data_IF_335230512195
#
_entry.id   IF_335230512195
#
_cell.length_a   1.000
_cell.length_b   1.000
_cell.length_c   1.000
_cell.angle_alpha   90.00
_cell.angle_beta   90.00
_cell.angle_gamma   90.00
#
_symmetry.space_group_name_H-M   'P 1'
#
loop_
_entity.id
_entity.type
_entity.pdbx_description
1 polymer ?
#
# COMPACT_ATOMS: atom_id res chain seq x y z
N UNK A 1 6.08 -24.74 -0.54
CA UNK A 1 5.77 -23.24 0.04
C UNK A 1 6.69 -23.15 1.05
N UNK A 2 6.69 -24.07 1.95
CA UNK A 2 7.02 -23.39 3.26
C UNK A 2 8.67 -23.43 3.11
N UNK A 3 9.28 -24.38 2.55
CA UNK A 3 10.77 -23.96 2.52
C UNK A 3 11.04 -22.33 1.82
N UNK A 4 10.45 -22.31 1.16
CA UNK A 4 10.52 -20.14 0.81
C UNK A 4 9.85 -19.08 2.13
N UNK A 5 9.59 -19.36 2.97
CA UNK A 5 9.63 -18.62 3.81
C UNK A 5 10.35 -19.08 5.10
N UNK A 6 11.30 -20.45 5.21
CA UNK A 6 12.06 -20.95 6.10
C UNK A 6 13.58 -20.41 5.69
N UNK A 7 13.53 -19.87 4.12
CA UNK A 7 14.53 -19.54 3.74
C UNK A 7 15.48 -18.50 4.10
N UNK A 8 14.69 -16.99 4.23
CA UNK A 8 15.15 -15.92 4.73
C UNK A 8 15.40 -16.56 5.95
N UNK A 9 14.62 -16.80 6.76
CA UNK A 9 15.10 -16.81 8.39
C UNK A 9 16.87 -18.03 8.30
N UNK A 10 16.63 -18.58 7.78
CA UNK A 10 18.17 -19.49 7.48
C UNK A 10 19.09 -18.65 7.16
N UNK A 11 18.94 -17.64 6.29
CA UNK A 11 19.74 -16.57 5.64
C UNK A 11 20.00 -15.74 6.96
N UNK A 12 19.32 -15.27 7.61
CA UNK A 12 19.03 -14.20 8.66
C UNK A 12 20.01 -14.92 9.71
N UNK A 13 19.94 -15.61 10.27
CA UNK A 13 20.52 -16.47 11.02
C UNK A 13 22.15 -16.81 10.49
N UNK A 14 22.47 -17.03 9.30
CA UNK A 14 24.05 -17.36 8.76
C UNK A 14 24.57 -15.52 9.12
N UNK A 15 23.24 -14.85 8.21
CA UNK A 15 23.97 -13.63 8.31
C UNK A 15 24.69 -12.75 10.03
N UNK A 16 23.64 -13.29 10.98
CA UNK A 16 24.15 -12.83 12.25
C UNK A 16 25.21 -13.55 12.49
N UNK A 17 26.34 -14.33 11.79
CA UNK A 17 27.34 -15.25 12.12
C UNK A 17 28.42 -14.32 11.91
N UNK A 18 28.43 -13.18 10.39
CA UNK A 18 29.09 -12.60 10.12
C UNK A 18 29.61 -11.36 10.71
N UNK A 19 29.43 -11.33 11.69
CA UNK A 19 29.91 -10.27 12.91
C UNK A 19 31.71 -8.94 12.50
N UNK A 20 32.13 -9.59 11.65
CA UNK A 20 33.61 -9.12 11.53
C UNK A 20 33.21 -8.16 9.55
N UNK A 21 32.29 -8.52 9.42
CA UNK A 21 32.11 -7.71 8.07
C UNK A 21 30.38 -7.15 8.07
N UNK A 22 29.57 -7.74 8.75
CA UNK A 22 28.30 -6.70 8.51
C UNK A 22 27.75 -6.50 10.30
N UNK A 23 27.32 -4.91 10.24
CA UNK A 23 26.78 -4.76 11.41
C UNK A 23 25.15 -5.24 11.66
N UNK A 24 25.70 -6.44 12.29
CA UNK A 24 23.94 -6.91 12.56
C UNK A 24 23.05 -6.69 13.46
N UNK A 25 22.75 -5.24 13.94
CA UNK A 25 22.22 -4.50 14.36
C UNK A 25 21.40 -3.61 13.39
N UNK A 26 21.98 -3.40 12.12
CA UNK A 26 21.41 -3.39 11.30
C UNK A 26 20.88 -3.75 9.68
N UNK A 27 20.04 -4.80 10.67
CA UNK A 27 19.73 -5.20 8.78
C UNK A 27 18.17 -5.62 8.75
N UNK A 28 18.18 -5.04 7.87
CA UNK A 28 16.96 -4.79 7.28
C UNK A 28 16.34 -5.98 5.70
N UNK A 29 15.20 -6.06 5.54
CA UNK A 29 14.83 -6.83 4.50
C UNK A 29 13.89 -6.01 3.65
N UNK A 30 14.29 -6.50 2.43
CA UNK A 30 13.53 -6.48 1.38
C UNK A 30 12.93 -7.51 0.17
N UNK A 31 11.50 -7.39 0.11
CA UNK A 31 11.11 -8.25 -0.51
C UNK A 31 10.22 -7.99 -1.68
N UNK A 32 10.47 -8.55 -2.99
CA UNK A 32 9.60 -7.79 -4.20
C UNK A 32 8.81 -9.42 -4.76
N UNK A 33 7.58 -9.59 -4.84
CA UNK A 33 6.88 -10.24 -5.57
C UNK A 33 6.58 -10.94 -4.43
N UNK A 34 6.94 -12.40 -4.31
CA UNK A 34 6.51 -13.49 -3.61
C UNK A 34 7.48 -13.18 -2.30
N UNK A 35 8.72 -12.17 -2.34
CA UNK A 35 9.42 -11.88 -1.40
C UNK A 35 8.75 -10.48 -0.87
N UNK A 36 8.07 -10.31 -1.02
CA UNK A 36 6.70 -8.95 -0.76
C UNK A 36 6.04 -9.50 0.19
N UNK A 37 5.49 -10.69 0.22
CA UNK A 37 4.83 -11.79 1.30
C UNK A 37 5.63 -11.93 1.95
N UNK A 38 6.76 -12.71 1.86
CA UNK A 38 7.94 -13.52 3.10
C UNK A 38 8.53 -11.81 3.65
N UNK A 39 8.01 -10.57 3.24
CA UNK A 39 8.40 -9.15 4.36
C UNK A 39 7.91 -9.29 5.19
N UNK A 40 6.38 -9.66 4.95
CA UNK A 40 5.76 -9.60 6.69
C UNK A 40 6.33 -10.55 7.44
N UNK A 41 6.47 -11.90 6.96
CA UNK A 41 6.81 -13.27 7.76
C UNK A 41 8.25 -12.70 8.30
N UNK A 42 9.33 -11.62 7.69
CA UNK A 42 10.60 -11.58 8.17
C UNK A 42 10.08 -10.27 9.02
N UNK A 43 9.04 -9.62 8.97
CA UNK A 43 8.90 -8.91 9.94
C UNK A 43 8.48 -8.74 11.34
N UNK A 44 8.24 -10.08 11.94
CA UNK A 44 7.94 -10.39 13.18
C UNK A 44 9.86 -10.91 13.77
N UNK A 45 10.31 -10.99 13.02
CA UNK A 45 11.69 -10.90 13.76
C UNK A 45 12.58 -9.83 14.07
N UNK A 46 12.35 -9.90 15.48
CA UNK A 46 13.15 -8.77 16.49
C UNK A 46 14.44 -8.36 16.42
N UNK A 47 15.53 -8.92 15.46
CA UNK A 47 16.34 -8.63 14.56
C UNK A 47 16.66 -7.79 13.20
N UNK A 48 15.58 -7.82 12.81
CA UNK A 48 15.31 -7.14 11.45
C UNK A 48 14.68 -5.48 12.36
N UNK A 49 15.11 -4.22 11.58
CA UNK A 49 14.76 -3.14 11.93
C UNK A 49 13.83 -2.25 11.33
N UNK A 50 13.97 -3.12 9.80
CA UNK A 50 12.82 -2.28 9.13
C UNK A 50 12.72 -3.82 7.57
N UNK A 51 11.36 -3.31 7.18
CA UNK A 51 11.42 -4.08 6.18
C UNK A 51 10.30 -3.04 4.94
N UNK A 52 11.09 -3.73 3.04
CA UNK A 52 10.16 -3.19 2.28
C UNK A 52 9.48 -4.78 1.31
N UNK A 53 7.98 -4.29 1.40
CA UNK A 53 7.15 -4.73 0.67
C UNK A 53 6.94 -4.17 -0.58
N UNK A 54 7.37 -5.02 -1.66
CA UNK A 54 7.42 -4.54 -3.10
C UNK A 54 6.26 -5.64 -3.71
N UNK A 55 4.86 -5.33 -4.13
CA UNK A 55 4.13 -6.41 -4.94
C UNK A 55 3.66 -6.84 -3.23
N UNK A 56 2.51 -7.89 -3.84
CA UNK A 56 2.70 -9.25 -2.48
C UNK A 56 2.24 -8.61 -1.59
N UNK A 57 1.12 -8.50 -1.41
CA UNK A 57 0.69 -7.76 -0.49
C UNK A 57 -0.86 -8.51 0.33
N UNK A 58 -0.37 -9.86 -0.93
CA UNK A 58 -1.79 -10.91 0.14
C UNK A 58 -2.76 -10.86 -0.65
N UNK A 59 -3.72 -11.47 0.16
CA UNK A 59 -5.08 -11.77 -1.01
C UNK A 59 -5.16 -12.24 -2.19
N UNK A 60 -4.02 -13.11 -2.53
CA UNK A 60 -4.09 -13.62 -3.59
C UNK A 60 -5.22 -14.76 -4.42
N UNK A 61 -6.20 -15.28 -3.22
CA UNK A 61 -6.82 -16.00 -3.60
C UNK A 61 -8.20 -15.12 -4.01
N UNK A 62 -8.43 -13.68 -3.78
CA UNK A 62 -9.22 -12.96 -3.73
C UNK A 62 -9.25 -11.84 -4.98
N UNK A 63 -7.85 -12.23 -5.68
CA UNK A 63 -8.32 -11.42 -7.01
C UNK A 63 -9.30 -11.35 -7.99
N UNK A 64 -9.72 -12.56 -8.11
CA UNK A 64 -10.38 -12.83 -9.32
C UNK A 64 -11.70 -12.62 -8.45
N UNK A 65 -11.84 -12.52 -7.16
CA UNK A 65 -13.27 -12.00 -6.88
C UNK A 65 -13.71 -10.61 -6.65
N UNK A 66 -14.79 -9.72 -6.66
CA UNK A 66 -15.37 -8.70 -6.57
C UNK A 66 -14.96 -7.87 -5.57
N UNK A 67 -13.73 -6.64 -5.30
CA UNK A 67 -13.49 -6.37 -4.40
C UNK A 67 -13.41 -5.18 -3.76
N UNK A 68 -14.86 -4.64 -4.29
CA UNK A 68 -15.58 -3.56 -3.77
C UNK A 68 -15.92 -3.23 -2.40
N UNK A 69 -16.10 -5.02 -1.71
CA UNK A 69 -16.53 -5.14 -0.35
C UNK A 69 -15.85 -4.53 0.77
N UNK A 70 -14.67 -3.51 0.39
CA UNK A 70 -13.62 -3.26 1.19
C UNK A 70 -14.52 -2.13 1.95
N UNK A 71 -15.41 -1.60 1.57
CA UNK A 71 -15.89 0.00 1.74
C UNK A 71 -17.11 -0.10 2.39
N UNK A 72 -17.83 -1.00 3.13
CA UNK A 72 -18.97 -0.52 4.22
C UNK A 72 -20.00 -1.59 2.81
N UNK A 73 -19.55 -2.56 2.33
CA UNK A 73 -20.48 -4.06 1.85
C UNK A 73 -20.73 -4.70 2.20
N UNK A 74 -22.01 -5.60 2.15
CA UNK A 74 -21.51 -7.24 2.90
C UNK A 74 -21.00 -7.86 1.99
N UNK A 75 -20.07 -8.69 2.82
CA UNK A 75 -18.98 -9.78 1.61
C UNK A 75 -19.17 -10.81 2.67
N UNK A 76 -19.77 -11.79 1.34
CA UNK A 76 -19.32 -13.31 1.95
C UNK A 76 -18.30 -13.64 1.32
N UNK A 77 -17.57 -14.41 1.78
CA UNK A 77 -15.99 -15.00 1.66
C UNK A 77 -16.13 -16.34 0.70
N UNK A 78 -15.89 -16.36 -0.89
CA UNK A 78 -15.77 -17.43 -1.28
C UNK A 78 -15.40 -18.87 -0.35
N UNK A 79 -15.99 -19.58 -0.81
CA UNK A 79 -15.54 -20.88 0.07
C UNK A 79 -14.31 -21.61 -1.10
N UNK A 80 -13.54 -21.59 0.10
CA UNK A 80 -11.96 -22.16 -0.22
C UNK A 80 -11.63 -23.18 0.06
N UNK A 81 -11.02 -24.34 -0.96
CA UNK A 81 -10.53 -26.08 0.11
C UNK A 81 -9.70 -25.26 0.91
N UNK A 82 -9.58 -26.85 1.58
CA UNK A 82 -9.19 -26.45 3.18
C UNK A 82 -7.84 -26.24 3.05
N UNK A 83 -6.79 -26.71 1.96
CA UNK A 83 -5.62 -26.45 1.72
C UNK A 83 -5.23 -24.60 1.00
N UNK A 84 -6.26 -23.98 0.39
CA UNK A 84 -6.34 -22.65 0.76
C UNK A 84 -6.60 -21.75 2.00
N UNK A 85 -7.26 -22.44 2.50
CA UNK A 85 -7.54 -22.31 3.67
C UNK A 85 -6.57 -22.08 4.82
N UNK A 86 -5.73 -22.90 4.49
CA UNK A 86 -4.65 -23.68 5.40
C UNK A 86 -3.50 -22.32 4.94
N UNK A 87 -3.27 -22.41 3.59
CA UNK A 87 -2.40 -21.51 2.70
C UNK A 87 -2.58 -19.39 3.67
N UNK A 88 -3.71 -19.20 3.22
CA UNK A 88 -4.56 -17.92 3.56
C UNK A 88 -4.16 -17.60 5.09
N UNK A 89 -4.36 -18.65 6.21
CA UNK A 89 -4.39 -18.60 7.75
C UNK A 89 -2.92 -18.62 8.33
N UNK A 90 -2.16 -19.49 7.62
CA UNK A 90 -0.52 -19.94 7.68
C UNK A 90 0.55 -18.81 7.26
N UNK A 91 0.32 -18.97 5.56
CA UNK A 91 1.63 -18.27 4.33
C UNK A 91 0.88 -17.29 4.13
N UNK A 92 0.09 -16.66 3.95
CA UNK A 92 -0.16 -15.30 3.28
C UNK A 92 -0.05 -13.79 4.21
N UNK A 93 -0.09 -12.75 3.96
CA UNK A 93 0.71 -11.31 4.68
C UNK A 93 -0.10 -11.42 5.41
N UNK A 94 -1.55 -11.06 5.27
CA UNK A 94 -3.05 -11.09 6.28
C UNK A 94 -2.68 -11.95 7.59
N UNK A 95 -1.59 -13.19 7.78
CA UNK A 95 -1.61 -13.99 8.86
C UNK A 95 -0.66 -13.33 9.50
N UNK A 96 0.54 -12.73 9.17
CA UNK A 96 1.15 -12.45 9.83
C UNK A 96 1.23 -10.23 10.55
N UNK A 97 0.46 -9.74 9.20
CA UNK A 97 0.60 -8.18 9.40
C UNK A 97 0.57 -7.78 10.49
N UNK A 98 -0.67 -8.69 11.43
CA UNK A 98 -1.13 -8.01 13.07
C UNK A 98 0.43 -8.19 13.81
N UNK A 99 1.08 -9.05 13.60
CA UNK A 99 2.43 -9.27 14.54
C UNK A 99 3.76 -8.41 14.01
N UNK A 100 3.82 -7.78 13.01
CA UNK A 100 4.42 -6.76 12.63
C UNK A 100 5.08 -6.04 14.29
N UNK A 101 6.58 -6.20 13.64
CA UNK A 101 7.26 -5.62 14.98
C UNK A 101 8.44 -3.82 14.53
N UNK A 102 7.94 -4.31 13.17
CA UNK A 102 9.37 -3.02 12.85
C UNK A 102 8.65 -2.60 11.69
N UNK A 103 9.15 -1.24 11.33
CA UNK A 103 8.91 0.01 10.35
C UNK A 103 8.78 -1.02 8.86
N UNK A 104 7.67 -0.34 8.23
CA UNK A 104 7.43 -1.36 6.74
C UNK A 104 6.88 -0.30 5.92
N UNK A 105 7.42 -0.22 4.78
CA UNK A 105 7.24 0.06 3.55
C UNK A 105 6.67 -0.53 2.63
N UNK A 106 5.15 -0.07 2.50
CA UNK A 106 4.27 -1.28 1.01
C UNK A 106 4.20 -0.31 -0.48
N UNK A 107 4.85 -1.11 -1.49
CA UNK A 107 4.67 -0.36 -2.53
C UNK A 107 4.42 -1.17 -3.45
N UNK A 108 2.77 -0.98 -4.24
CA UNK A 108 2.31 -1.81 -5.40
C UNK A 108 1.68 -0.88 -6.43
N UNK A 109 1.72 -1.84 -6.88
CA UNK A 109 0.58 -1.04 -8.37
C UNK A 109 -1.04 -1.66 -8.57
N UNK A 110 -1.78 -0.48 -8.85
CA UNK A 110 -3.39 -0.39 -8.21
C UNK A 110 -3.81 -1.66 -9.76
N UNK A 111 -3.37 -2.21 -10.90
CA UNK A 111 -3.66 -3.28 -11.56
C UNK A 111 -2.67 -4.91 -11.02
N UNK A 112 -2.11 -4.74 -9.67
CA UNK A 112 -1.15 -5.62 -9.86
C UNK A 112 -2.10 -7.14 -9.57
N UNK A 113 -1.39 -8.18 -10.08
CA UNK A 113 -1.99 -9.93 -10.34
C UNK A 113 -1.80 -10.36 -9.02
N UNK A 114 -0.62 -9.87 -8.13
CA UNK A 114 0.27 -11.04 -7.13
C UNK A 114 -0.55 -9.99 -5.46
N UNK A 115 -1.50 -9.81 -5.74
CA UNK A 115 -2.03 -9.27 -4.87
C UNK A 115 -3.54 -8.50 -4.96
N UNK A 116 -4.56 -8.21 -3.96
CA UNK A 116 -5.97 -7.60 -4.02
C UNK A 116 -5.65 -6.21 -4.03
N UNK A 117 -5.48 -5.17 -4.60
CA UNK A 117 -5.13 -3.59 -4.36
C UNK A 117 -6.04 -3.10 -3.25
N UNK A 118 -7.38 -3.16 -3.37
CA UNK A 118 -8.43 -2.63 -2.48
C UNK A 118 -8.15 -3.62 -0.88
N UNK A 119 -7.82 -4.72 -0.62
CA UNK A 119 -7.89 -5.67 0.28
C UNK A 119 -6.35 -5.36 0.72
N UNK A 120 -5.44 -4.96 0.27
CA UNK A 120 -4.43 -4.50 0.89
C UNK A 120 -3.99 -3.73 1.47
N UNK A 121 -5.44 -2.63 1.65
CA UNK A 121 -5.45 -1.56 2.88
C UNK A 121 -5.96 -2.15 4.50
N UNK A 122 -6.59 -3.21 4.49
CA UNK A 122 -6.53 -4.15 5.55
C UNK A 122 -5.53 -4.85 6.13
N UNK A 123 -4.31 -5.07 5.36
CA UNK A 123 -3.11 -5.48 5.62
C UNK A 123 -2.24 -4.36 6.90
N UNK A 124 -1.97 -3.01 6.23
CA UNK A 124 -1.99 -1.45 6.77
C UNK A 124 -2.30 -1.10 7.70
N UNK A 125 -4.07 -1.26 7.84
CA UNK A 125 -5.46 -0.81 8.94
C UNK A 125 -4.74 -1.85 10.26
N UNK A 126 -4.34 -2.99 9.73
CA UNK A 126 -4.20 -4.07 11.41
C UNK A 126 -2.48 -4.09 11.33
N UNK A 127 -1.73 -3.28 11.01
CA UNK A 127 -0.03 -3.71 10.98
C UNK A 127 -0.19 -2.86 12.43
N UNK A 128 0.69 -3.07 13.46
CA UNK A 128 0.81 -2.22 14.94
C UNK A 128 1.84 -1.29 14.71
N UNK A 129 2.54 -1.57 13.81
CA UNK A 129 3.91 -0.21 13.43
C UNK A 129 4.20 0.61 12.46
N UNK A 130 5.10 1.58 12.82
CA UNK A 130 4.97 2.45 11.61
C UNK A 130 4.95 1.90 10.66
N UNK A 131 3.98 2.69 9.05
CA UNK A 131 3.90 2.15 8.22
C UNK A 131 3.80 3.27 7.40
N UNK A 132 4.40 3.20 5.63
CA UNK A 132 4.00 3.79 5.17
C UNK A 132 4.11 2.64 3.58
N UNK A 133 3.36 3.48 2.59
CA UNK A 133 2.50 3.14 1.22
C UNK A 133 2.41 4.31 -0.05
N UNK A 134 3.13 3.52 -1.12
CA UNK A 134 3.02 3.98 -1.95
C UNK A 134 2.56 3.14 -3.29
N UNK A 135 1.49 4.09 -4.60
CA UNK A 135 0.88 3.16 -5.15
C UNK A 135 1.10 3.59 -7.19
N UNK A 136 1.45 3.12 -7.61
CA UNK A 136 1.87 2.93 -9.31
C UNK A 136 0.19 3.04 -9.95
N UNK A 137 0.26 4.01 -10.73
CA UNK A 137 -1.28 4.07 -11.26
C UNK A 137 -1.35 3.35 -12.64
N UNK A 138 -2.46 2.99 -12.34
CA UNK A 138 -2.29 1.37 -14.09
C UNK A 138 -1.21 0.99 -14.57
N UNK A 139 -0.40 0.40 -13.32
CA UNK A 139 0.42 -0.96 -13.59
C UNK A 139 0.23 -2.27 -13.00
N UNK A 140 0.77 -3.25 -13.29
CA UNK A 140 0.41 -4.61 -13.23
C UNK A 140 1.65 -5.06 -12.74
N UNK A 141 2.39 -5.14 -11.76
CA UNK A 141 3.74 -5.75 -10.98
C UNK A 141 4.96 -4.99 -11.72
N UNK A 142 4.46 -3.74 -11.14
CA UNK A 142 5.34 -3.06 -11.86
C UNK A 142 5.49 -1.25 -10.80
N UNK A 143 6.69 -1.30 -10.49
CA UNK A 143 6.95 0.34 -9.32
C UNK A 143 7.92 0.87 -9.09
N UNK A 144 8.17 0.90 -10.82
CA UNK A 144 9.29 1.79 -11.43
C UNK A 144 9.36 3.15 -11.36
N UNK A 145 10.56 4.02 -10.48
CA UNK A 145 9.77 4.93 -10.32
C UNK A 145 10.00 5.35 -8.68
N UNK A 146 9.92 4.36 -7.77
CA UNK A 146 9.93 4.40 -6.25
C UNK A 146 10.90 3.95 -5.24
N UNK A 147 12.31 3.45 -6.60
CA UNK A 147 13.66 3.01 -6.19
C UNK A 147 14.20 3.75 -4.91
N UNK A 148 13.86 4.83 -4.96
CA UNK A 148 14.27 6.32 -4.00
C UNK A 148 13.83 6.02 -2.53
N UNK A 149 12.73 5.47 -2.34
CA UNK A 149 11.70 5.56 -1.40
C UNK A 149 12.36 4.68 -0.71
N UNK A 150 12.50 3.48 -1.61
CA UNK A 150 13.25 2.25 -1.06
C UNK A 150 14.58 2.67 0.02
N UNK A 151 15.38 3.16 -0.95
CA UNK A 151 16.78 4.27 -0.30
C UNK A 151 16.73 4.65 0.83
N UNK A 152 15.63 5.62 0.50
CA UNK A 152 15.61 6.61 1.91
C UNK A 152 14.86 5.75 3.24
N UNK A 153 14.25 4.64 3.06
CA UNK A 153 13.72 4.23 3.97
C UNK A 153 14.47 3.37 4.51
N UNK A 154 15.45 2.57 3.69
CA UNK A 154 16.64 2.06 4.30
C UNK A 154 17.77 3.31 5.28
N UNK A 155 17.73 3.87 4.70
CA UNK A 155 18.71 5.17 5.19
C UNK A 155 17.94 5.69 6.62
N UNK A 156 16.76 6.02 6.78
CA UNK A 156 15.82 6.21 7.62
C UNK A 156 16.36 5.45 8.74
N UNK A 157 16.30 3.94 8.77
CA UNK A 157 16.12 2.90 9.83
C UNK A 157 17.06 1.98 9.96
N UNK A 158 18.50 1.88 8.87
CA UNK A 158 19.42 1.35 9.26
C UNK A 158 20.35 2.38 9.26
N UNK A 159 20.85 3.50 8.83
CA UNK A 159 21.46 4.66 9.68
C UNK A 159 21.41 5.54 10.27
N UNK A 160 19.89 5.75 10.53
CA UNK A 160 19.78 6.45 11.37
C UNK A 160 19.72 7.97 11.01
N UNK A 161 19.42 8.19 9.60
CA UNK A 161 19.67 9.34 8.93
C UNK A 161 17.94 10.50 9.43
N UNK A 162 18.33 11.79 9.34
CA UNK A 162 17.21 12.53 9.83
C UNK A 162 15.77 12.74 9.15
N UNK A 163 15.32 11.55 8.63
CA UNK A 163 14.66 11.62 7.65
C UNK A 163 13.11 11.53 8.36
N UNK A 164 12.52 12.88 8.20
CA UNK A 164 10.80 12.86 8.44
C UNK A 164 9.98 12.14 7.68
N UNK A 165 9.63 10.90 7.79
CA UNK A 165 8.81 10.45 6.72
C UNK A 165 7.32 10.52 7.21
N UNK A 166 6.77 11.68 5.91
CA UNK A 166 5.29 11.88 6.05
C UNK A 166 4.06 10.62 6.43
N UNK A 167 3.27 10.77 6.97
CA UNK A 167 2.21 10.38 6.94
C UNK A 167 1.22 10.09 5.16
N UNK A 168 0.87 8.70 5.66
CA UNK A 168 -0.37 8.51 4.57
C UNK A 168 -1.47 9.18 4.62
N UNK A 169 -2.24 10.51 4.34
CA UNK A 169 -3.30 10.94 4.59
C UNK A 169 -4.61 9.80 3.87
N UNK A 170 -5.30 10.68 4.38
CA UNK A 170 -7.14 9.54 4.39
C UNK A 170 -7.19 10.71 2.63
N UNK A 171 -8.11 10.17 1.79
CA UNK A 171 -8.79 10.72 0.89
C UNK A 171 -9.65 10.83 1.40
N UNK A 172 -10.95 11.90 1.28
CA UNK A 172 -11.81 12.56 1.65
C UNK A 172 -12.88 12.76 0.15
N UNK A 173 -13.53 12.17 0.04
CA UNK A 173 -14.75 12.85 -1.04
C UNK A 173 -15.82 13.39 -0.76
N UNK A 174 -16.05 13.77 -1.92
CA UNK A 174 -17.90 14.62 -1.82
C UNK A 174 -17.88 15.08 -2.99
N UNK A 175 -19.90 15.46 -2.64
CA UNK A 175 -20.04 15.84 -4.16
C UNK A 175 -20.27 17.78 -4.33
N UNK A 176 -20.29 18.03 -5.48
CA UNK A 176 -20.17 19.30 -5.75
C UNK A 176 -21.17 19.46 -6.47
N UNK A 177 -21.55 18.80 -7.40
CA UNK A 177 -22.70 18.90 -8.10
C UNK A 177 -23.21 17.69 -8.70
N UNK A 178 -24.23 17.42 -9.06
CA UNK A 178 -25.07 16.07 -9.75
C UNK A 178 -23.56 15.86 -10.97
N UNK A 179 -23.51 14.52 -10.71
CA UNK A 179 -22.18 14.14 -12.29
C UNK A 179 -21.13 14.19 -11.94
N UNK A 180 -20.96 15.54 -10.72
CA UNK A 180 -19.10 15.67 -10.14
C UNK A 180 -19.10 15.64 -8.78
N UNK A 181 -17.96 14.47 -8.63
CA UNK A 181 -17.25 14.23 -7.01
C UNK A 181 -16.25 15.07 -7.42
N UNK A 182 -15.82 15.34 -5.94
CA UNK A 182 -14.14 15.73 -5.26
C UNK A 182 -13.64 15.30 -4.36
N UNK A 183 -12.37 14.81 -4.68
CA UNK A 183 -11.78 14.40 -3.46
C UNK A 183 -11.17 15.23 -3.17
N UNK A 184 -10.30 15.50 -1.86
CA UNK A 184 -9.70 16.27 -0.99
C UNK A 184 -8.84 15.15 -0.14
N UNK A 185 -7.40 15.60 0.21
CA UNK A 185 -6.60 15.19 1.16
C UNK A 185 -5.14 16.67 1.97
N UNK A 186 -5.04 16.32 2.82
CA UNK A 186 -4.37 16.87 3.90
C UNK A 186 -3.24 16.15 3.99
N UNK A 187 -1.80 16.91 3.34
CA UNK A 187 -0.79 15.84 3.86
C UNK A 187 -0.38 16.52 4.55
N UNK A 188 0.77 15.50 5.65
CA UNK A 188 1.29 15.71 7.02
C UNK A 188 2.32 17.04 7.44
N UNK A 189 3.05 17.74 6.10
CA UNK A 189 4.05 17.99 6.00
C UNK A 189 3.43 19.06 4.15
N UNK A 190 2.68 19.75 4.88
CA UNK A 190 2.29 20.45 3.78
C UNK A 190 2.93 21.93 2.89
N UNK A 191 3.89 22.44 3.90
CA UNK A 191 4.97 23.00 3.32
C UNK A 191 6.09 22.47 1.94
N UNK A 192 6.52 21.21 2.56
CA UNK A 192 7.30 20.41 2.09
C UNK A 192 6.86 19.60 0.67
N UNK A 193 5.27 19.67 0.34
CA UNK A 193 5.00 19.39 -0.78
C UNK A 193 5.24 20.11 -2.33
N UNK A 194 6.16 19.18 -3.10
CA UNK A 194 6.49 19.68 -4.47
C UNK A 194 5.28 19.24 -5.79
N UNK A 195 4.66 17.88 -5.43
CA UNK A 195 3.57 17.61 -6.41
C UNK A 195 1.99 16.93 -5.54
N UNK A 196 1.42 16.93 -6.09
CA UNK A 196 0.16 16.61 -5.95
C UNK A 196 -0.29 15.94 -7.07
N UNK A 197 -0.61 14.56 -7.39
CA UNK A 197 -1.87 13.92 -8.34
C UNK A 197 -2.55 13.22 -8.26
N UNK A 198 -3.93 13.22 -8.54
CA UNK A 198 -5.04 12.83 -8.03
C UNK A 198 -5.69 11.73 -9.20
N UNK A 199 -5.76 10.60 -8.46
CA UNK A 199 -6.20 9.39 -9.53
C UNK A 199 -7.52 9.23 -9.41
N UNK A 200 -8.48 8.96 -10.13
CA UNK A 200 -9.72 8.56 -9.61
C UNK A 200 -9.96 7.17 -11.08
N UNK A 201 -10.89 6.01 -10.40
CA UNK A 201 -11.82 5.31 -11.29
C UNK A 201 -13.13 5.23 -11.52
N UNK A 202 -13.64 4.72 -12.35
CA UNK A 202 -15.12 4.72 -12.24
C UNK A 202 -15.96 3.50 -12.48
N UNK A 203 -16.63 2.46 -11.45
CA UNK A 203 -17.96 1.71 -12.23
C UNK A 203 -16.79 0.26 -11.74
N UNK A 204 -15.78 -0.65 -12.46
CA UNK A 204 -15.35 -1.47 -12.26
C UNK A 204 -15.06 -2.39 -10.98
N UNK A 205 -15.36 -2.98 -10.58
CA UNK A 205 -15.16 -3.65 -9.04
C UNK A 205 -13.74 -4.42 -9.03
N UNK A 206 -13.71 -5.00 -10.15
CA UNK A 206 -12.14 -6.21 -10.67
C UNK A 206 -11.05 -4.70 -10.58
N UNK A 207 -10.33 -4.71 -9.38
CA UNK A 207 -9.16 -4.16 -9.38
C UNK A 207 -8.10 -4.02 -10.33
N UNK A 208 -8.00 -5.04 -11.24
CA UNK A 208 -7.37 -5.77 -12.28
C UNK A 208 -7.35 -5.42 -13.29
N UNK A 209 -8.89 -5.22 -13.94
CA UNK A 209 -9.48 -4.36 -14.87
C UNK A 209 -9.75 -2.78 -14.56
N UNK A 210 -9.39 -2.28 -13.55
CA UNK A 210 -9.51 -0.75 -13.23
C UNK A 210 -8.84 -0.10 -13.93
N UNK A 211 -9.60 0.67 -14.65
CA UNK A 211 -8.38 2.07 -15.06
C UNK A 211 -8.80 3.46 -14.28
N UNK A 212 -6.87 3.68 -13.95
CA UNK A 212 -7.18 4.56 -13.60
C UNK A 212 -6.77 5.99 -14.28
N UNK A 213 -7.53 7.21 -13.92
CA UNK A 213 -7.77 8.62 -14.34
C UNK A 213 -6.62 9.54 -13.92
N UNK A 214 -6.24 10.40 -14.14
CA UNK A 214 -5.68 11.67 -14.06
C UNK A 214 -6.75 12.90 -13.53
N UNK A 215 -6.53 13.66 -12.78
CA UNK A 215 -7.91 14.50 -12.48
C UNK A 215 -6.72 15.94 -12.56
N UNK A 216 -7.41 17.28 -12.42
CA UNK A 216 -6.49 18.11 -12.33
C UNK A 216 -6.20 19.10 -11.01
N UNK A 217 -4.90 18.65 -10.22
CA UNK A 217 -4.99 18.80 -9.17
C UNK A 217 -5.29 20.62 -8.51
N UNK A 218 -6.02 21.15 -7.64
CA UNK A 218 -5.96 22.12 -7.40
C UNK A 218 -4.78 22.39 -5.72
N UNK A 219 -4.31 23.45 -5.75
CA UNK A 219 -3.84 23.39 -4.33
C UNK A 219 -4.79 24.79 -3.55
N UNK A 220 -5.59 24.33 -2.55
CA UNK A 220 -6.35 25.20 -1.79
C UNK A 220 -5.88 26.40 -1.25
N UNK A 221 -4.66 25.95 -0.60
CA UNK A 221 -4.18 27.46 -0.05
C UNK A 221 -3.62 27.78 1.60
N UNK A 222 -4.99 26.40 1.82
CA UNK A 222 -4.95 26.35 3.60
C UNK A 222 -4.10 25.11 3.72
N UNK A 223 -3.45 23.98 2.74
CA UNK A 223 -2.82 23.10 3.14
C UNK A 223 -3.48 22.10 2.93
N UNK A 224 -4.34 22.02 1.99
CA UNK A 224 -4.73 20.57 1.03
C UNK A 224 -5.12 20.97 -0.17
N UNK A 225 -5.40 19.89 -0.68
CA UNK A 225 -5.52 19.33 -2.53
C UNK A 225 -6.78 19.36 -2.64
N UNK A 226 -7.18 18.96 -3.18
CA UNK A 226 -8.24 18.53 -4.21
C UNK A 226 -8.36 18.55 -5.74
N UNK A 227 -9.58 17.97 -6.59
CA UNK A 227 -9.29 17.52 -7.82
C UNK A 227 -11.06 16.96 -7.79
N UNK A 228 -11.26 17.70 -8.51
CA UNK A 228 -13.36 17.25 -9.55
C UNK A 228 -12.61 16.58 -10.88
N UNK A 229 -13.69 15.36 -10.10
CA UNK A 229 -13.79 14.62 -11.56
C UNK A 229 -15.40 14.13 -11.70
N UNK A 230 -15.25 13.34 -13.24
CA UNK A 230 -17.05 13.18 -13.73
C UNK A 230 -17.47 11.84 -12.94
N UNK A 231 -18.61 11.49 -12.87
CA UNK A 231 -19.23 10.57 -12.62
C UNK A 231 -20.20 10.27 -13.86
N UNK A 232 -20.84 9.18 -13.96
CA UNK A 232 -22.32 9.02 -14.49
C UNK A 232 -23.12 8.36 -14.44
N UNK A 233 -22.65 7.79 -13.39
CA UNK A 233 -24.12 6.73 -13.10
C UNK A 233 -23.61 7.14 -11.11
N UNK A 234 -24.37 8.09 -9.92
CA UNK A 234 -24.63 8.22 -9.11
C UNK A 234 -24.89 6.85 -7.78
N UNK A 235 -25.56 5.77 -8.74
CA UNK A 235 -25.42 4.52 -7.86
C UNK A 235 -24.50 3.66 -8.08
N UNK A 236 -23.38 3.91 -8.63
CA UNK A 236 -21.90 2.77 -8.99
C UNK A 236 -21.09 3.94 -7.96
N UNK A 237 -20.12 2.87 -7.43
CA UNK A 237 -18.96 2.82 -6.88
C UNK A 237 -17.93 3.80 -7.92
N UNK A 238 -17.14 4.99 -7.26
CA UNK A 238 -16.14 5.50 -7.73
C UNK A 238 -15.30 5.65 -6.42
N UNK A 239 -14.02 5.79 -7.01
CA UNK A 239 -12.50 5.43 -6.29
C UNK A 239 -11.98 6.47 -6.32
N UNK A 240 -11.38 7.01 -5.32
CA UNK A 240 -10.52 8.45 -6.21
C UNK A 240 -8.91 7.92 -4.85
N UNK A 241 -7.73 8.17 -5.22
CA UNK A 241 -6.46 8.55 -4.24
C UNK A 241 -6.04 9.76 -4.94
N UNK A 242 -4.90 10.27 -3.92
CA UNK A 242 -3.58 11.37 -4.44
C UNK A 242 -2.41 10.53 -3.93
N UNK A 243 -1.94 10.67 -5.16
CA UNK A 243 -0.51 10.48 -4.70
C UNK A 243 0.53 11.95 -4.46
N UNK A 244 1.55 11.84 -4.13
CA UNK A 244 2.08 13.01 -2.98
C UNK A 244 3.41 13.22 -2.91
N UNK A 245 3.95 14.07 -3.43
CA UNK A 245 5.57 14.30 -3.67
C UNK A 245 6.27 15.66 -3.41
N UNK A 246 6.97 14.77 -2.29
CA UNK A 246 7.45 15.96 -1.22
C UNK A 246 9.27 16.23 -1.30
N UNK A 247 9.55 17.38 -1.13
CA UNK A 247 10.99 18.15 -1.76
C UNK A 247 12.22 17.25 -1.84
N UNK A 248 12.07 16.07 -0.61
CA UNK A 248 13.37 15.37 -0.59
C UNK A 248 13.17 13.82 -0.76
N UNK A 249 12.04 13.95 -2.68
CA UNK A 249 11.71 13.06 -3.49
C UNK A 249 11.01 11.88 -2.37
N UNK A 250 10.33 11.96 -1.23
CA UNK A 250 9.65 10.53 -0.85
C UNK A 250 7.96 11.07 -1.62
N UNK A 251 8.11 9.81 -2.26
CA UNK A 251 6.20 9.46 -2.62
C UNK A 251 5.16 9.00 -1.78
N UNK A 252 4.37 9.40 -0.96
CA UNK A 252 3.38 8.72 -0.89
C UNK A 252 2.01 8.48 -1.03
N UNK A 253 1.33 7.86 -0.88
CA UNK A 253 -0.64 8.16 -1.61
C UNK A 253 -1.24 8.18 -0.42
N UNK A 254 -2.27 8.73 -0.74
CA UNK A 254 -3.64 8.73 -0.11
C UNK A 254 -4.22 7.28 0.13
N UNK A 255 -4.80 7.28 1.51
CA UNK A 255 -5.73 5.83 1.58
C UNK A 255 -6.67 6.43 0.12
N UNK A 256 -6.94 5.04 -0.45
CA UNK A 256 -7.48 5.11 -1.51
C UNK A 256 -9.67 5.16 -0.67
N UNK A 257 -10.27 6.82 -1.25
CA UNK A 257 -11.72 6.61 -0.64
C UNK A 257 -12.29 5.82 -2.02
N UNK A 258 -13.12 4.71 -1.73
CA UNK A 258 -14.24 4.17 -2.61
C UNK A 258 -15.82 4.33 -1.94
N UNK A 259 -16.55 4.67 -2.82
CA UNK A 259 -17.59 5.82 -2.18
C UNK A 259 -18.81 5.47 -3.28
N UNK A 260 -20.16 5.88 -3.19
CA UNK A 260 -21.06 5.88 -4.48
C UNK A 260 -21.91 6.96 -4.03
N UNK A 261 -21.95 8.39 -5.01
CA UNK A 261 -22.38 9.05 -5.14
C UNK A 261 -23.15 10.12 -4.47
N UNK A 262 -24.22 8.91 -4.57
CA UNK A 262 -25.96 9.31 -4.13
C UNK A 262 -25.74 9.12 -2.39
N UNK A 263 -24.72 8.08 -2.17
CA UNK A 263 -24.85 8.00 -0.80
C UNK A 263 -23.88 9.04 0.60
N UNK A 264 -23.54 9.99 -0.34
CA UNK A 264 -22.48 11.18 0.13
C UNK A 264 -23.28 12.25 0.80
#
# INVERSE_FOLDING_TARGET
>A
MYYWFAMPRRVLAYTKTLTADIDITKIGFYGNSWGGQIAYNMNIDPDIKCCVAQYGNGWIHYWKTNSVWLYNIPYSEPPFSDGNNLYISTLECQAYAKYARNPMLWMMSTNDFHGQFDRGFRNFEITPVQGSYAFKANASHDITGFEQDVRLWFDKYLKGSAITWPSNPNTIPSIVAIGTAKATVSPSQPSDVTAVQFYYALVTADSLARTWFTATTTNNGDGTWSAQFPYSDGTRYVFAYAQITYSNTIIVCSKQAAFIPNNL
#
